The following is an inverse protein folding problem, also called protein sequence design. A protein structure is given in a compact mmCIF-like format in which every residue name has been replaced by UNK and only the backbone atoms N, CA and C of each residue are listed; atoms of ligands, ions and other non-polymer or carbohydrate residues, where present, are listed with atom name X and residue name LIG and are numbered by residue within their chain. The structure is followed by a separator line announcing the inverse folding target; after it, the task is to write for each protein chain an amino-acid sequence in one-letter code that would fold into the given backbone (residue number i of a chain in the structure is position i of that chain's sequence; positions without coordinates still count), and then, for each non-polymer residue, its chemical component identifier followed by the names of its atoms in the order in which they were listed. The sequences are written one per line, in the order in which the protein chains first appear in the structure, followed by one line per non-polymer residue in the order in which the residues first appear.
data_IF_374034961875
#
_entry.id   IF_374034961875
#
_cell.length_a   1.000
_cell.length_b   1.000
_cell.length_c   1.000
_cell.angle_alpha   90.00
_cell.angle_beta   90.00
_cell.angle_gamma   90.00
#
_symmetry.space_group_name_H-M   'P 1'
#
loop_
_entity.id
_entity.type
_entity.pdbx_description
1 polymer ?
2 non-polymer ?
3 non-polymer ?
4 non-polymer ?
5 non-polymer ?
6 non-polymer ?
7 non-polymer ?
8 water ?
#
# COMPACT_ATOMS: atom_id res chain seq x y z
N UNK A 1 12.53 2.52 21.39
CA UNK A 1 11.41 3.45 21.31
C UNK A 1 10.92 3.81 22.71
N UNK A 2 10.32 4.99 22.86
CA UNK A 2 9.85 5.41 24.19
C UNK A 2 8.75 4.50 24.73
N UNK A 3 8.61 4.51 26.06
CA UNK A 3 7.51 3.78 26.70
C UNK A 3 6.15 4.43 26.43
N UNK A 4 6.09 5.77 26.41
CA UNK A 4 4.86 6.52 26.19
C UNK A 4 5.03 7.51 25.06
N UNK A 5 4.00 7.62 24.22
CA UNK A 5 3.98 8.59 23.14
C UNK A 5 2.59 9.24 23.10
N UNK A 6 2.57 10.56 22.96
CA UNK A 6 1.33 11.29 22.75
C UNK A 6 1.70 12.56 22.02
N UNK A 7 1.40 12.61 20.71
CA UNK A 7 1.77 13.77 19.91
C UNK A 7 0.97 15.02 20.28
N UNK A 8 -0.13 14.88 21.03
CA UNK A 8 -0.83 16.08 21.50
C UNK A 8 0.05 16.90 22.42
N UNK A 9 0.82 16.23 23.27
CA UNK A 9 1.68 16.92 24.22
C UNK A 9 2.84 17.62 23.55
N UNK A 10 3.16 17.25 22.31
CA UNK A 10 4.13 17.98 21.51
C UNK A 10 3.49 19.05 20.65
N UNK A 11 2.21 19.34 20.86
CA UNK A 11 1.47 20.29 20.04
C UNK A 11 1.40 19.95 18.56
N UNK A 12 1.27 18.66 18.23
CA UNK A 12 1.25 18.23 16.83
C UNK A 12 -0.12 17.74 16.37
N UNK A 13 -1.18 18.00 17.13
CA UNK A 13 -2.50 17.45 16.83
C UNK A 13 -3.55 18.57 16.92
N UNK A 14 -4.34 18.74 15.87
CA UNK A 14 -5.37 19.77 15.84
C UNK A 14 -6.61 19.26 16.56
N UNK A 15 -7.60 20.14 16.80
CA UNK A 15 -8.82 19.70 17.49
C UNK A 15 -9.57 18.62 16.73
N UNK A 16 -10.39 17.86 17.48
CA UNK A 16 -11.16 16.77 16.92
C UNK A 16 -12.27 17.32 16.03
N UNK A 17 -12.51 16.66 14.89
CA UNK A 17 -13.56 17.06 13.97
C UNK A 17 -14.61 15.97 13.88
N UNK A 18 -15.71 16.32 13.21
CA UNK A 18 -16.83 15.43 12.92
C UNK A 18 -17.06 15.41 11.41
N UNK A 19 -16.90 14.25 10.80
CA UNK A 19 -17.09 14.16 9.35
C UNK A 19 -18.55 14.26 8.94
N UNK A 20 -19.49 14.05 9.88
CA UNK A 20 -20.89 14.03 9.49
C UNK A 20 -21.26 12.75 8.75
N UNK A 21 -22.30 12.84 7.92
CA UNK A 21 -22.76 11.65 7.23
C UNK A 21 -21.90 11.27 6.02
N UNK A 22 -21.09 12.20 5.49
CA UNK A 22 -20.28 11.90 4.33
C UNK A 22 -19.27 10.77 4.62
N UNK A 23 -18.93 10.02 3.57
CA UNK A 23 -18.03 8.89 3.73
C UNK A 23 -16.59 9.30 3.57
N UNK A 24 -16.19 10.35 4.31
CA UNK A 24 -14.90 11.00 4.09
C UNK A 24 -13.87 10.66 5.15
N UNK A 25 -14.02 9.56 5.88
CA UNK A 25 -13.03 9.24 6.92
C UNK A 25 -11.62 9.16 6.35
N UNK A 26 -11.48 8.73 5.10
CA UNK A 26 -10.15 8.55 4.50
C UNK A 26 -9.41 9.88 4.36
N UNK A 27 -10.15 10.97 4.09
CA UNK A 27 -9.56 12.30 4.01
C UNK A 27 -9.21 12.86 5.39
N UNK A 28 -10.09 12.66 6.38
CA UNK A 28 -9.77 13.11 7.73
C UNK A 28 -8.55 12.36 8.29
N UNK A 29 -8.48 11.06 8.05
CA UNK A 29 -7.31 10.28 8.42
C UNK A 29 -6.03 10.88 7.87
N UNK A 30 -6.01 11.12 6.55
CA UNK A 30 -4.81 11.65 5.90
C UNK A 30 -4.40 13.00 6.47
N UNK A 31 -5.36 13.89 6.74
CA UNK A 31 -5.03 15.24 7.18
C UNK A 31 -4.37 15.20 8.56
N UNK A 32 -4.84 14.32 9.45
CA UNK A 32 -4.19 14.22 10.76
C UNK A 32 -2.70 13.97 10.57
N UNK A 33 -2.33 13.02 9.69
CA UNK A 33 -0.92 12.76 9.48
C UNK A 33 -0.21 13.93 8.82
N UNK A 34 -0.91 14.72 8.00
CA UNK A 34 -0.26 15.88 7.38
C UNK A 34 0.01 16.95 8.42
N UNK A 35 -1.01 17.27 9.22
CA UNK A 35 -0.86 18.26 10.29
C UNK A 35 0.29 17.88 11.21
N UNK A 36 0.40 16.58 11.54
CA UNK A 36 1.49 16.13 12.40
C UNK A 36 2.87 16.30 11.79
N UNK A 37 3.05 15.88 10.53
CA UNK A 37 4.40 15.90 9.95
C UNK A 37 4.86 17.33 9.70
N UNK A 38 3.94 18.24 9.33
CA UNK A 38 4.33 19.63 9.11
C UNK A 38 4.75 20.29 10.40
N UNK A 39 4.05 20.00 11.50
CA UNK A 39 4.48 20.50 12.82
C UNK A 39 5.86 19.95 13.19
N UNK A 40 6.05 18.64 13.04
CA UNK A 40 7.33 18.00 13.38
C UNK A 40 8.46 18.56 12.54
N UNK A 41 8.21 18.84 11.25
CA UNK A 41 9.25 19.25 10.32
C UNK A 41 9.48 20.76 10.27
N UNK A 42 8.44 21.56 10.49
CA UNK A 42 8.51 23.01 10.30
C UNK A 42 8.23 23.82 11.56
N UNK A 43 7.61 23.23 12.58
CA UNK A 43 7.31 23.97 13.79
C UNK A 43 5.91 24.58 13.86
N UNK A 44 5.17 24.62 12.75
CA UNK A 44 3.85 25.21 12.71
C UNK A 44 2.79 24.12 12.86
N UNK A 45 1.80 24.37 13.71
CA UNK A 45 0.60 23.53 13.76
C UNK A 45 -0.52 24.27 13.01
N UNK A 46 -1.00 23.67 11.92
CA UNK A 46 -2.05 24.28 11.11
C UNK A 46 -3.06 23.21 10.70
N UNK A 47 -4.27 23.67 10.40
CA UNK A 47 -5.38 22.81 9.93
C UNK A 47 -5.41 22.82 8.39
N UNK A 48 -5.36 21.66 7.76
CA UNK A 48 -5.38 21.52 6.31
C UNK A 48 -6.71 20.92 5.85
N UNK A 49 -6.99 21.04 4.55
CA UNK A 49 -8.35 20.86 4.03
C UNK A 49 -8.67 19.40 3.71
N UNK A 50 -9.62 18.82 4.46
CA UNK A 50 -10.17 17.51 4.06
C UNK A 50 -11.01 17.60 2.79
N UNK A 51 -11.70 18.73 2.60
CA UNK A 51 -12.54 18.94 1.41
C UNK A 51 -11.71 18.90 0.12
N UNK A 52 -10.52 19.49 0.14
CA UNK A 52 -9.64 19.45 -1.03
C UNK A 52 -9.34 18.00 -1.44
N UNK A 53 -9.09 17.11 -0.48
CA UNK A 53 -8.82 15.71 -0.80
C UNK A 53 -10.06 15.02 -1.35
N UNK A 54 -11.21 15.22 -0.67
CA UNK A 54 -12.50 14.76 -1.16
C UNK A 54 -12.77 15.16 -2.62
N UNK A 55 -12.45 16.41 -2.96
CA UNK A 55 -12.75 16.94 -4.28
C UNK A 55 -11.75 16.50 -5.34
N UNK A 56 -10.47 16.31 -4.97
CA UNK A 56 -9.36 16.25 -5.93
C UNK A 56 -8.63 14.91 -6.01
N UNK A 57 -8.84 13.99 -5.08
CA UNK A 57 -8.21 12.67 -5.16
C UNK A 57 -8.99 11.82 -6.15
N UNK A 58 -8.51 11.73 -7.39
CA UNK A 58 -9.22 11.00 -8.47
C UNK A 58 -9.19 9.48 -8.25
N UNK A 59 -8.38 9.00 -7.32
CA UNK A 59 -8.34 7.57 -7.07
C UNK A 59 -9.28 7.12 -5.95
N UNK A 60 -9.92 8.06 -5.26
CA UNK A 60 -10.95 7.75 -4.25
C UNK A 60 -12.33 8.02 -4.83
N UNK A 61 -13.36 7.83 -4.01
CA UNK A 61 -14.72 7.98 -4.46
C UNK A 61 -15.58 8.99 -3.74
N UNK A 62 -14.98 10.13 -3.36
CA UNK A 62 -15.73 11.19 -2.70
C UNK A 62 -16.35 10.73 -1.40
N UNK A 63 -17.67 10.97 -1.28
CA UNK A 63 -18.42 10.59 -0.07
C UNK A 63 -18.79 9.10 -0.05
N UNK A 64 -18.45 8.33 -1.10
CA UNK A 64 -18.63 6.89 -1.03
C UNK A 64 -17.49 6.20 -0.31
N UNK A 65 -16.40 6.92 -0.03
CA UNK A 65 -15.24 6.33 0.60
C UNK A 65 -14.00 6.48 -0.25
N UNK A 66 -12.87 6.06 0.32
CA UNK A 66 -11.59 6.39 -0.29
C UNK A 66 -10.42 5.77 0.44
N UNK A 67 -9.24 6.28 0.12
CA UNK A 67 -7.97 5.69 0.57
C UNK A 67 -7.06 6.76 1.17
N UNK A 68 -6.66 6.62 2.44
CA UNK A 68 -5.67 7.55 3.00
C UNK A 68 -4.37 7.57 2.21
N UNK A 69 -3.92 6.43 1.68
CA UNK A 69 -2.65 6.44 0.97
C UNK A 69 -2.74 7.25 -0.32
N UNK A 70 -3.88 7.23 -1.02
CA UNK A 70 -3.96 8.00 -2.27
C UNK A 70 -4.07 9.49 -1.99
N UNK A 71 -4.75 9.85 -0.89
CA UNK A 71 -4.73 11.24 -0.45
C UNK A 71 -3.31 11.70 -0.16
N UNK A 72 -2.54 10.87 0.56
CA UNK A 72 -1.16 11.24 0.89
C UNK A 72 -0.27 11.32 -0.34
N UNK A 73 -0.53 10.48 -1.35
CA UNK A 73 0.22 10.57 -2.61
C UNK A 73 -0.11 11.87 -3.33
N UNK A 74 -1.38 12.27 -3.33
CA UNK A 74 -1.76 13.54 -3.94
C UNK A 74 -1.07 14.71 -3.24
N UNK A 75 -0.99 14.67 -1.91
CA UNK A 75 -0.28 15.75 -1.22
C UNK A 75 1.22 15.72 -1.50
N UNK A 76 1.77 14.54 -1.75
CA UNK A 76 3.19 14.45 -2.07
C UNK A 76 3.49 14.99 -3.47
N UNK A 77 2.56 14.84 -4.40
CA UNK A 77 2.78 15.33 -5.75
C UNK A 77 2.40 16.80 -5.90
N UNK A 78 1.37 17.27 -5.20
CA UNK A 78 0.82 18.59 -5.44
C UNK A 78 0.86 19.51 -4.23
N UNK A 79 0.40 19.06 -3.09
CA UNK A 79 0.34 19.91 -1.93
C UNK A 79 -1.08 19.93 -1.40
N UNK A 80 -1.31 20.81 -0.43
CA UNK A 80 -2.61 20.92 0.20
C UNK A 80 -2.76 22.35 0.72
N UNK A 81 -4.00 22.83 0.75
CA UNK A 81 -4.32 24.17 1.22
C UNK A 81 -4.76 24.11 2.69
N UNK A 82 -4.77 25.29 3.31
CA UNK A 82 -5.30 25.39 4.67
C UNK A 82 -6.78 25.09 4.68
N UNK A 83 -7.22 24.52 5.80
CA UNK A 83 -8.63 24.18 5.98
C UNK A 83 -9.50 25.42 5.91
N UNK A 84 -9.02 26.56 6.45
CA UNK A 84 -9.84 27.75 6.39
C UNK A 84 -9.90 28.36 4.99
N UNK A 85 -8.93 28.06 4.11
CA UNK A 85 -9.00 28.49 2.71
C UNK A 85 -9.89 27.59 1.86
N UNK A 86 -10.17 26.39 2.35
CA UNK A 86 -10.90 25.37 1.58
C UNK A 86 -11.72 24.56 2.59
N UNK A 87 -12.82 25.11 3.09
CA UNK A 87 -13.49 24.53 4.26
C UNK A 87 -14.33 23.31 3.91
N UNK A 88 -14.71 22.57 4.97
CA UNK A 88 -15.47 21.33 4.84
C UNK A 88 -16.93 21.64 4.54
N UNK A 89 -17.39 21.17 3.39
CA UNK A 89 -18.79 21.29 2.99
C UNK A 89 -19.60 20.01 3.14
N UNK A 90 -18.94 18.88 3.39
CA UNK A 90 -19.66 17.63 3.64
C UNK A 90 -20.30 16.96 2.45
N UNK A 91 -20.03 17.45 1.25
CA UNK A 91 -20.42 16.78 0.00
C UNK A 91 -19.26 16.96 -0.96
N UNK A 92 -19.08 15.99 -1.86
CA UNK A 92 -18.05 16.11 -2.88
C UNK A 92 -18.45 17.19 -3.89
N UNK A 93 -17.46 17.96 -4.32
CA UNK A 93 -17.62 18.98 -5.34
C UNK A 93 -16.48 18.86 -6.34
N UNK A 94 -16.49 19.74 -7.34
CA UNK A 94 -15.37 19.73 -8.26
C UNK A 94 -14.12 20.30 -7.59
N UNK A 95 -12.96 19.91 -8.13
CA UNK A 95 -11.66 20.28 -7.56
C UNK A 95 -11.37 21.75 -7.80
N UNK A 96 -11.27 22.54 -6.73
CA UNK A 96 -11.06 23.98 -6.83
C UNK A 96 -9.67 24.41 -6.38
N UNK A 97 -8.71 23.48 -6.32
CA UNK A 97 -7.37 23.75 -5.80
C UNK A 97 -6.70 24.90 -6.54
N UNK A 98 -6.93 25.02 -7.86
CA UNK A 98 -6.24 26.03 -8.66
C UNK A 98 -6.74 27.43 -8.37
N UNK A 99 -7.96 27.56 -7.86
CA UNK A 99 -8.56 28.84 -7.53
C UNK A 99 -8.17 29.33 -6.14
N UNK A 100 -7.37 28.57 -5.40
CA UNK A 100 -7.04 28.87 -4.01
C UNK A 100 -5.64 29.43 -3.84
N UNK A 101 -4.93 29.72 -4.93
CA UNK A 101 -3.57 30.20 -4.82
C UNK A 101 -2.58 29.09 -4.54
N UNK A 102 -1.33 29.46 -4.26
CA UNK A 102 -0.30 28.45 -4.03
C UNK A 102 -0.62 27.58 -2.82
N UNK A 103 -0.03 26.38 -2.81
CA UNK A 103 -0.28 25.45 -1.73
C UNK A 103 0.24 25.98 -0.39
N UNK A 104 -0.39 25.53 0.69
CA UNK A 104 0.12 25.88 2.00
C UNK A 104 1.21 24.92 2.46
N UNK A 105 1.11 23.65 2.07
CA UNK A 105 2.10 22.65 2.50
C UNK A 105 2.24 21.58 1.44
N UNK A 106 3.35 20.85 1.51
CA UNK A 106 3.63 19.79 0.55
C UNK A 106 4.58 18.79 1.20
N UNK A 107 4.31 17.51 1.00
CA UNK A 107 5.19 16.45 1.45
C UNK A 107 6.03 15.94 0.27
N UNK A 108 6.84 14.93 0.54
CA UNK A 108 7.75 14.38 -0.46
C UNK A 108 7.56 12.89 -0.72
N UNK A 109 6.66 12.22 0.00
CA UNK A 109 6.40 10.84 -0.30
C UNK A 109 5.47 10.22 0.73
N UNK A 110 5.21 8.93 0.51
CA UNK A 110 4.33 8.09 1.31
C UNK A 110 5.09 6.80 1.64
N UNK A 111 4.89 6.28 2.85
CA UNK A 111 5.44 4.96 3.23
C UNK A 111 4.36 4.12 3.89
N UNK A 112 4.45 2.80 3.68
CA UNK A 112 3.53 1.84 4.25
C UNK A 112 4.19 1.07 5.41
N UNK A 113 3.39 0.77 6.45
CA UNK A 113 3.86 -0.09 7.54
C UNK A 113 3.53 -1.54 7.18
N UNK A 114 4.46 -2.47 7.45
CA UNK A 114 4.19 -3.87 7.14
C UNK A 114 3.01 -4.35 7.97
N UNK A 115 2.01 -4.98 7.37
CA UNK A 115 0.78 -5.28 8.10
C UNK A 115 0.97 -6.33 9.18
N UNK A 116 -0.03 -6.42 10.06
CA UNK A 116 -0.14 -7.45 11.10
C UNK A 116 1.11 -7.48 11.98
N UNK A 117 1.70 -6.33 12.20
CA UNK A 117 2.99 -6.21 12.85
C UNK A 117 2.87 -5.05 13.85
N UNK A 118 2.51 -5.36 15.09
CA UNK A 118 2.29 -4.34 16.15
C UNK A 118 3.55 -3.47 16.31
N UNK A 119 4.70 -4.11 16.40
CA UNK A 119 5.93 -3.38 16.65
C UNK A 119 6.32 -2.46 15.51
N UNK A 120 6.03 -2.84 14.26
CA UNK A 120 6.32 -1.93 13.16
C UNK A 120 5.46 -0.68 13.26
N UNK A 121 4.20 -0.84 13.64
CA UNK A 121 3.32 0.30 13.79
C UNK A 121 3.75 1.17 14.97
N UNK A 122 4.15 0.55 16.08
CA UNK A 122 4.64 1.32 17.22
C UNK A 122 5.87 2.14 16.86
N UNK A 123 6.78 1.53 16.11
CA UNK A 123 7.98 2.25 15.69
C UNK A 123 7.62 3.45 14.83
N UNK A 124 6.65 3.30 13.93
CA UNK A 124 6.25 4.43 13.09
C UNK A 124 5.59 5.53 13.91
N UNK A 125 4.76 5.14 14.89
CA UNK A 125 4.06 6.16 15.68
C UNK A 125 5.06 6.98 16.50
N UNK A 126 6.12 6.35 16.99
CA UNK A 126 7.12 7.10 17.73
C UNK A 126 7.73 8.21 16.88
N UNK A 127 7.73 8.06 15.55
CA UNK A 127 8.27 9.13 14.69
C UNK A 127 7.22 10.17 14.30
N UNK A 128 5.96 9.78 14.18
CA UNK A 128 4.94 10.71 13.72
C UNK A 128 3.59 10.04 13.81
N UNK A 129 2.48 10.78 13.73
CA UNK A 129 1.16 10.14 13.61
C UNK A 129 1.05 9.30 12.34
N UNK A 130 0.31 8.19 12.45
CA UNK A 130 0.18 7.20 11.38
C UNK A 130 -1.30 7.03 11.02
N UNK A 131 -1.59 6.92 9.73
CA UNK A 131 -2.96 6.62 9.32
C UNK A 131 -3.19 5.13 9.43
N UNK A 132 -4.30 4.73 10.07
CA UNK A 132 -4.63 3.31 10.26
C UNK A 132 -6.12 3.12 10.00
N UNK A 133 -6.52 1.85 9.96
CA UNK A 133 -7.90 1.46 9.71
C UNK A 133 -8.34 0.50 10.78
N UNK A 134 -9.65 0.41 10.97
CA UNK A 134 -10.22 -0.50 11.94
C UNK A 134 -11.66 -0.80 11.57
N UNK A 135 -12.24 -1.75 12.27
CA UNK A 135 -13.66 -2.11 12.17
C UNK A 135 -14.43 -1.25 13.19
N UNK A 136 -15.23 -0.33 12.70
CA UNK A 136 -15.98 0.58 13.56
C UNK A 136 -17.48 0.30 13.59
N UNK A 137 -17.93 -0.77 12.92
CA UNK A 137 -19.35 -1.04 12.75
C UNK A 137 -19.97 -1.72 13.97
N UNK A 138 -19.17 -2.26 14.89
CA UNK A 138 -19.73 -2.90 16.05
C UNK A 138 -20.33 -1.88 17.00
N UNK A 139 -21.40 -2.28 17.70
CA UNK A 139 -21.99 -1.37 18.66
C UNK A 139 -21.03 -1.04 19.79
N UNK A 140 -20.18 -2.01 20.18
CA UNK A 140 -19.28 -1.78 21.30
C UNK A 140 -18.31 -0.65 20.99
N UNK A 141 -17.77 -0.63 19.78
CA UNK A 141 -16.91 0.48 19.36
C UNK A 141 -17.70 1.78 19.36
N UNK A 142 -18.95 1.74 18.90
CA UNK A 142 -19.71 2.97 18.83
C UNK A 142 -20.05 3.52 20.21
N UNK A 143 -20.26 2.65 21.20
CA UNK A 143 -20.64 3.11 22.54
C UNK A 143 -19.45 3.36 23.46
N UNK A 144 -18.22 3.16 22.99
CA UNK A 144 -17.03 3.33 23.81
C UNK A 144 -16.97 4.73 24.43
N UNK A 145 -16.59 4.80 25.71
CA UNK A 145 -16.42 6.09 26.39
C UNK A 145 -15.05 6.32 27.03
N UNK A 146 -14.27 5.28 27.30
CA UNK A 146 -12.97 5.45 27.95
C UNK A 146 -12.46 4.14 28.48
N UNK A 147 -11.20 4.17 28.94
CA UNK A 147 -10.50 2.95 29.33
C UNK A 147 -9.84 2.25 28.16
N UNK A 148 -9.14 1.16 28.44
CA UNK A 148 -8.50 0.41 27.38
C UNK A 148 -9.53 -0.54 26.76
N UNK A 149 -9.81 -0.35 25.48
CA UNK A 149 -10.87 -1.07 24.77
C UNK A 149 -10.32 -2.40 24.27
N UNK A 150 -10.96 -3.49 24.67
CA UNK A 150 -10.60 -4.83 24.22
C UNK A 150 -11.66 -5.41 23.30
N UNK A 151 -12.70 -4.66 22.97
CA UNK A 151 -13.77 -5.16 22.15
C UNK A 151 -15.03 -5.41 22.97
N UNK A 152 -15.92 -6.27 22.45
CA UNK A 152 -15.78 -7.05 21.21
C UNK A 152 -15.75 -6.20 19.94
N UNK A 153 -15.07 -6.72 18.91
CA UNK A 153 -15.07 -6.21 17.55
C UNK A 153 -14.29 -7.18 16.69
N UNK A 154 -14.68 -7.29 15.41
CA UNK A 154 -14.05 -8.19 14.47
C UNK A 154 -12.91 -7.53 13.73
N UNK A 155 -12.49 -8.18 12.64
CA UNK A 155 -11.37 -7.65 11.85
C UNK A 155 -11.77 -7.22 10.45
N UNK A 156 -13.07 -7.11 10.14
CA UNK A 156 -13.51 -6.62 8.83
C UNK A 156 -13.44 -5.10 8.86
N UNK A 157 -12.24 -4.57 8.60
CA UNK A 157 -12.02 -3.13 8.76
C UNK A 157 -12.90 -2.33 7.79
N UNK A 158 -13.31 -1.14 8.26
CA UNK A 158 -14.24 -0.32 7.48
C UNK A 158 -14.08 1.18 7.69
N UNK A 159 -13.05 1.66 8.38
CA UNK A 159 -13.04 3.03 8.88
C UNK A 159 -11.59 3.46 9.11
N UNK A 160 -11.18 4.55 8.44
CA UNK A 160 -9.83 5.06 8.58
C UNK A 160 -9.79 6.12 9.68
N UNK A 161 -8.77 6.02 10.54
CA UNK A 161 -8.57 6.93 11.66
C UNK A 161 -7.07 7.19 11.74
N UNK A 162 -6.59 7.78 12.85
CA UNK A 162 -5.17 8.06 12.99
C UNK A 162 -4.68 7.71 14.39
N UNK A 163 -3.53 7.04 14.45
CA UNK A 163 -2.87 6.73 15.71
C UNK A 163 -1.94 7.88 16.05
N UNK A 164 -2.16 8.53 17.19
CA UNK A 164 -1.35 9.67 17.56
C UNK A 164 -0.51 9.38 18.82
N UNK A 165 -0.50 8.15 19.30
CA UNK A 165 0.31 7.83 20.47
C UNK A 165 0.12 6.37 20.88
N UNK A 166 0.76 6.00 21.99
CA UNK A 166 0.58 4.66 22.55
C UNK A 166 1.15 4.65 23.97
N UNK A 167 0.83 3.59 24.69
CA UNK A 167 1.42 3.26 25.96
C UNK A 167 1.67 1.76 26.05
N UNK A 168 2.09 1.29 27.23
CA UNK A 168 2.45 -0.13 27.36
C UNK A 168 1.39 -1.10 26.85
N UNK A 169 0.11 -0.83 27.09
CA UNK A 169 -0.95 -1.78 26.74
C UNK A 169 -1.99 -1.17 25.82
N UNK A 170 -1.69 -0.05 25.16
CA UNK A 170 -2.70 0.56 24.31
C UNK A 170 -2.06 1.33 23.16
N UNK A 171 -2.87 1.59 22.14
CA UNK A 171 -2.52 2.53 21.09
C UNK A 171 -3.58 3.61 21.08
N UNK A 172 -3.15 4.85 20.91
CA UNK A 172 -4.00 6.03 21.07
C UNK A 172 -4.47 6.50 19.71
N UNK A 173 -5.79 6.59 19.53
CA UNK A 173 -6.41 6.76 18.21
C UNK A 173 -7.30 7.99 18.19
N UNK A 174 -7.08 8.88 17.22
CA UNK A 174 -7.92 10.05 17.02
C UNK A 174 -8.97 9.77 15.94
N UNK A 175 -10.24 9.80 16.32
CA UNK A 175 -11.35 9.52 15.41
C UNK A 175 -11.94 10.83 14.90
N UNK A 176 -12.75 10.73 13.84
CA UNK A 176 -13.36 11.91 13.24
C UNK A 176 -14.88 11.88 13.39
N UNK A 177 -15.34 11.49 14.58
CA UNK A 177 -16.76 11.39 14.90
C UNK A 177 -17.20 12.45 15.92
N UNK A 178 -16.45 13.53 16.08
CA UNK A 178 -16.79 14.58 17.02
C UNK A 178 -16.20 14.34 18.41
N UNK A 179 -16.23 15.41 19.25
CA UNK A 179 -15.76 15.25 20.61
C UNK A 179 -16.72 14.44 21.47
N UNK A 180 -17.99 14.32 21.07
CA UNK A 180 -18.98 13.60 21.84
C UNK A 180 -18.88 12.09 21.78
N UNK A 181 -17.97 11.57 20.96
CA UNK A 181 -17.72 10.14 20.92
C UNK A 181 -16.44 9.83 21.67
N UNK A 182 -16.42 8.70 22.37
CA UNK A 182 -15.20 8.21 23.03
C UNK A 182 -14.65 9.12 24.13
N UNK A 183 -13.39 9.01 24.32
CA UNK A 183 -12.67 9.82 25.31
C UNK A 183 -12.34 11.16 24.65
N UNK A 184 -13.31 12.04 24.64
CA UNK A 184 -13.18 13.37 24.05
C UNK A 184 -12.76 13.29 22.59
N UNK A 185 -13.28 12.27 21.89
CA UNK A 185 -13.00 12.08 20.47
C UNK A 185 -12.00 10.97 20.19
N UNK A 186 -11.36 10.41 21.23
CA UNK A 186 -10.27 9.46 21.14
C UNK A 186 -10.67 8.10 21.69
N UNK A 187 -9.83 7.10 21.43
CA UNK A 187 -10.00 5.76 22.01
C UNK A 187 -8.62 5.16 22.25
N UNK A 188 -8.47 4.47 23.38
CA UNK A 188 -7.28 3.65 23.66
C UNK A 188 -7.63 2.21 23.31
N UNK A 189 -6.96 1.66 22.29
CA UNK A 189 -7.21 0.30 21.84
C UNK A 189 -6.14 -0.61 22.43
N UNK A 190 -6.58 -1.72 23.02
CA UNK A 190 -5.66 -2.66 23.66
C UNK A 190 -4.64 -3.18 22.65
N UNK A 191 -3.38 -3.27 23.06
CA UNK A 191 -2.39 -3.94 22.24
C UNK A 191 -1.83 -5.15 23.00
N UNK A 192 -1.12 -6.01 22.29
CA UNK A 192 -0.46 -7.14 22.90
C UNK A 192 -1.27 -8.41 23.09
N UNK A 193 -2.36 -8.58 22.35
CA UNK A 193 -3.12 -9.82 22.37
C UNK A 193 -2.42 -10.87 21.51
N UNK A 194 -2.97 -12.08 21.47
CA UNK A 194 -2.40 -13.06 20.58
C UNK A 194 -3.07 -13.06 19.21
N UNK A 195 -3.51 -11.89 18.73
CA UNK A 195 -4.24 -11.79 17.48
C UNK A 195 -3.46 -10.96 16.47
N UNK A 196 -3.14 -11.56 15.33
CA UNK A 196 -2.29 -10.92 14.34
C UNK A 196 -3.01 -9.80 13.60
N UNK A 197 -4.34 -9.80 13.57
CA UNK A 197 -4.99 -8.66 12.95
C UNK A 197 -4.89 -7.42 13.81
N UNK A 198 -4.62 -7.58 15.11
CA UNK A 198 -4.87 -6.54 16.08
C UNK A 198 -6.34 -6.45 16.43
N UNK A 199 -6.63 -5.87 17.59
CA UNK A 199 -8.04 -5.76 17.96
C UNK A 199 -8.70 -4.70 17.09
N UNK A 200 -9.90 -5.02 16.60
CA UNK A 200 -10.65 -4.22 15.63
C UNK A 200 -9.96 -4.17 14.26
N UNK A 201 -9.02 -5.08 14.01
CA UNK A 201 -8.28 -5.11 12.77
C UNK A 201 -7.24 -4.03 12.64
N UNK A 202 -6.76 -3.52 13.78
CA UNK A 202 -5.99 -2.29 13.82
C UNK A 202 -4.72 -2.36 12.96
N UNK A 203 -4.13 -3.55 12.77
CA UNK A 203 -2.88 -3.67 12.04
C UNK A 203 -3.08 -4.01 10.57
N UNK A 204 -4.25 -3.72 10.00
CA UNK A 204 -4.50 -4.17 8.62
C UNK A 204 -3.83 -3.28 7.58
N UNK A 205 -3.84 -1.94 7.76
CA UNK A 205 -3.42 -1.09 6.63
C UNK A 205 -3.03 0.31 7.12
N UNK A 206 -1.72 0.54 7.28
CA UNK A 206 -1.20 1.74 7.90
C UNK A 206 -0.19 2.43 7.01
N UNK A 207 -0.27 3.75 6.93
CA UNK A 207 0.59 4.53 6.03
C UNK A 207 0.98 5.83 6.69
N UNK A 208 2.08 6.42 6.25
CA UNK A 208 2.45 7.74 6.76
C UNK A 208 3.16 8.53 5.67
N UNK A 209 3.13 9.85 5.74
CA UNK A 209 3.88 10.66 4.77
C UNK A 209 5.33 10.85 5.20
N UNK A 210 6.16 11.20 4.22
CA UNK A 210 7.53 11.58 4.50
C UNK A 210 7.74 12.98 3.97
N UNK A 211 8.58 13.73 4.67
CA UNK A 211 8.87 15.11 4.28
C UNK A 211 10.31 15.42 4.63
N UNK A 212 11.11 15.67 3.62
CA UNK A 212 12.46 16.16 3.86
C UNK A 212 12.36 17.60 4.35
N UNK B 1 -6.72 3.73 -23.73
CA UNK B 1 -5.63 2.78 -23.62
C UNK B 1 -5.74 1.75 -24.77
N UNK B 2 -4.63 1.13 -25.14
CA UNK B 2 -4.64 0.18 -26.27
C UNK B 2 -5.59 -0.99 -26.01
N UNK B 3 -6.09 -1.58 -27.10
CA UNK B 3 -6.91 -2.79 -26.93
C UNK B 3 -6.07 -3.97 -26.49
N UNK B 4 -4.82 -4.08 -26.94
CA UNK B 4 -3.90 -5.16 -26.59
C UNK B 4 -2.57 -4.60 -26.10
N UNK B 5 -2.02 -5.23 -25.05
CA UNK B 5 -0.72 -4.85 -24.48
C UNK B 5 0.04 -6.14 -24.15
N UNK B 6 1.31 -6.20 -24.52
CA UNK B 6 2.16 -7.34 -24.13
C UNK B 6 3.60 -6.86 -24.06
N UNK B 7 4.12 -6.69 -22.83
CA UNK B 7 5.47 -6.14 -22.68
C UNK B 7 6.54 -7.11 -23.15
N UNK B 8 6.22 -8.40 -23.34
CA UNK B 8 7.17 -9.32 -23.96
C UNK B 8 7.53 -8.89 -25.38
N UNK B 9 6.55 -8.38 -26.14
CA UNK B 9 6.77 -7.96 -27.52
C UNK B 9 7.54 -6.65 -27.64
N UNK B 10 7.65 -5.88 -26.55
CA UNK B 10 8.56 -4.74 -26.48
C UNK B 10 9.91 -5.12 -25.87
N UNK B 11 10.17 -6.41 -25.69
CA UNK B 11 11.41 -6.84 -25.08
C UNK B 11 11.63 -6.31 -23.68
N UNK B 12 10.57 -6.22 -22.87
CA UNK B 12 10.67 -5.70 -21.50
C UNK B 12 10.50 -6.78 -20.45
N UNK B 13 10.55 -8.05 -20.83
CA UNK B 13 10.27 -9.18 -19.95
C UNK B 13 11.38 -10.22 -20.11
N UNK B 14 12.04 -10.59 -19.00
CA UNK B 14 13.12 -11.58 -19.02
C UNK B 14 12.54 -13.00 -18.99
N UNK B 15 13.37 -14.04 -19.20
CA UNK B 15 12.84 -15.41 -19.19
C UNK B 15 12.20 -15.80 -17.86
N UNK B 16 11.30 -16.79 -17.93
CA UNK B 16 10.56 -17.25 -16.75
C UNK B 16 11.47 -18.00 -15.81
N UNK B 17 11.32 -17.76 -14.51
CA UNK B 17 12.11 -18.42 -13.48
C UNK B 17 11.23 -19.30 -12.60
N UNK B 18 11.89 -20.11 -11.77
CA UNK B 18 11.21 -20.97 -10.81
C UNK B 18 11.73 -20.63 -9.42
N UNK B 19 10.85 -20.20 -8.53
CA UNK B 19 11.30 -19.82 -7.18
C UNK B 19 11.69 -21.02 -6.31
N UNK B 20 11.30 -22.22 -6.67
CA UNK B 20 11.57 -23.39 -5.83
C UNK B 20 10.64 -23.44 -4.62
N UNK B 21 11.11 -24.14 -3.55
CA UNK B 21 10.29 -24.30 -2.34
C UNK B 21 10.24 -23.05 -1.47
N UNK B 22 11.20 -22.13 -1.61
CA UNK B 22 11.24 -20.92 -0.81
C UNK B 22 10.02 -20.03 -1.09
N UNK B 23 9.62 -19.24 -0.08
CA UNK B 23 8.48 -18.35 -0.13
C UNK B 23 8.80 -16.98 -0.65
N UNK B 24 9.42 -16.95 -1.82
CA UNK B 24 10.01 -15.76 -2.39
C UNK B 24 9.22 -15.14 -3.55
N UNK B 25 7.92 -15.45 -3.62
CA UNK B 25 7.01 -14.87 -4.65
C UNK B 25 7.08 -13.40 -4.69
N UNK B 26 7.05 -12.77 -3.51
CA UNK B 26 7.08 -11.31 -3.42
C UNK B 26 8.33 -10.68 -4.05
N UNK B 27 9.50 -11.33 -3.93
CA UNK B 27 10.72 -10.80 -4.53
C UNK B 27 10.72 -10.99 -6.06
N UNK B 28 10.30 -12.15 -6.55
CA UNK B 28 10.24 -12.35 -7.99
C UNK B 28 9.24 -11.38 -8.64
N UNK B 29 8.07 -11.20 -8.01
CA UNK B 29 7.11 -10.21 -8.50
C UNK B 29 7.75 -8.84 -8.64
N UNK B 30 8.37 -8.33 -7.56
CA UNK B 30 8.95 -7.00 -7.62
C UNK B 30 10.01 -6.89 -8.73
N UNK B 31 10.86 -7.91 -8.86
CA UNK B 31 11.94 -7.86 -9.85
C UNK B 31 11.38 -7.72 -11.27
N UNK B 32 10.26 -8.39 -11.56
CA UNK B 32 9.66 -8.28 -12.89
C UNK B 32 9.33 -6.82 -13.23
N UNK B 33 8.69 -6.10 -12.30
CA UNK B 33 8.33 -4.70 -12.59
C UNK B 33 9.57 -3.82 -12.66
N UNK B 34 10.63 -4.18 -11.94
CA UNK B 34 11.88 -3.43 -12.00
C UNK B 34 12.56 -3.66 -13.35
N UNK B 35 12.73 -4.94 -13.72
CA UNK B 35 13.29 -5.25 -15.04
C UNK B 35 12.50 -4.54 -16.14
N UNK B 36 11.18 -4.50 -16.00
CA UNK B 36 10.34 -3.84 -17.00
C UNK B 36 10.57 -2.33 -17.09
N UNK B 37 10.56 -1.63 -15.95
CA UNK B 37 10.64 -0.16 -15.99
C UNK B 37 12.02 0.31 -16.42
N UNK B 38 13.08 -0.44 -16.09
CA UNK B 38 14.42 -0.04 -16.52
C UNK B 38 14.52 -0.15 -18.04
N UNK B 39 13.97 -1.23 -18.61
CA UNK B 39 13.92 -1.36 -20.06
C UNK B 39 13.15 -0.20 -20.69
N UNK B 40 11.98 0.10 -20.14
CA UNK B 40 11.14 1.16 -20.69
C UNK B 40 11.85 2.51 -20.68
N UNK B 41 12.61 2.79 -19.63
CA UNK B 41 13.23 4.11 -19.52
C UNK B 41 14.65 4.17 -20.05
N UNK B 42 15.38 3.05 -20.13
CA UNK B 42 16.75 3.09 -20.61
C UNK B 42 16.98 2.38 -21.94
N UNK B 43 16.10 1.45 -22.33
CA UNK B 43 16.27 0.68 -23.56
C UNK B 43 16.91 -0.68 -23.38
N UNK B 44 17.53 -0.96 -22.23
CA UNK B 44 18.23 -2.23 -22.00
C UNK B 44 17.42 -3.16 -21.11
N UNK B 45 17.41 -4.44 -21.46
CA UNK B 45 16.80 -5.49 -20.64
C UNK B 45 17.86 -6.25 -19.86
N UNK B 46 17.72 -6.28 -18.54
CA UNK B 46 18.67 -6.96 -17.68
C UNK B 46 17.93 -7.69 -16.58
N UNK B 47 18.61 -8.68 -16.03
CA UNK B 47 18.10 -9.49 -14.90
C UNK B 47 18.63 -8.90 -13.59
N UNK B 48 17.73 -8.67 -12.64
CA UNK B 48 18.08 -8.15 -11.32
C UNK B 48 17.85 -9.21 -10.26
N UNK B 49 18.46 -9.02 -9.10
CA UNK B 49 18.64 -10.09 -8.13
C UNK B 49 17.43 -10.20 -7.20
N UNK B 50 16.67 -11.29 -7.31
CA UNK B 50 15.64 -11.61 -6.33
C UNK B 50 16.26 -11.95 -4.98
N UNK B 51 17.42 -12.61 -5.00
CA UNK B 51 18.08 -12.98 -3.75
C UNK B 51 18.38 -11.74 -2.92
N UNK B 52 18.81 -10.66 -3.57
CA UNK B 52 19.11 -9.43 -2.84
C UNK B 52 17.91 -8.92 -2.04
N UNK B 53 16.71 -9.02 -2.60
CA UNK B 53 15.52 -8.58 -1.88
C UNK B 53 15.25 -9.49 -0.68
N UNK B 54 15.32 -10.82 -0.89
CA UNK B 54 15.23 -11.79 0.19
C UNK B 54 16.13 -11.46 1.36
N UNK B 55 17.38 -11.11 1.08
CA UNK B 55 18.37 -10.92 2.13
C UNK B 55 18.18 -9.59 2.83
N UNK B 56 17.79 -8.55 2.08
CA UNK B 56 17.96 -7.18 2.53
C UNK B 56 16.67 -6.43 2.81
N UNK B 57 15.51 -6.93 2.37
CA UNK B 57 14.24 -6.29 2.70
C UNK B 57 13.87 -6.66 4.14
N UNK B 58 14.15 -5.74 5.05
CA UNK B 58 13.96 -5.88 6.50
C UNK B 58 12.48 -5.85 6.90
N UNK B 59 11.59 -5.46 6.00
CA UNK B 59 10.16 -5.45 6.31
C UNK B 59 9.46 -6.73 5.84
N UNK B 60 10.15 -7.59 5.09
CA UNK B 60 9.65 -8.90 4.68
C UNK B 60 10.31 -9.99 5.52
N UNK B 61 9.92 -11.25 5.29
CA UNK B 61 10.29 -12.35 6.17
C UNK B 61 11.04 -13.46 5.44
N UNK B 62 11.89 -13.07 4.49
CA UNK B 62 12.73 -14.03 3.81
C UNK B 62 11.91 -15.08 3.07
N UNK B 63 12.23 -16.34 3.31
CA UNK B 63 11.52 -17.44 2.69
C UNK B 63 10.19 -17.74 3.37
N UNK B 64 9.80 -17.02 4.42
CA UNK B 64 8.47 -17.16 4.98
C UNK B 64 7.42 -16.26 4.29
N UNK B 65 7.84 -15.37 3.40
CA UNK B 65 6.93 -14.50 2.69
C UNK B 65 7.26 -13.03 2.91
N UNK B 66 6.53 -12.18 2.17
CA UNK B 66 6.95 -10.80 2.08
C UNK B 66 5.98 -9.98 1.26
N UNK B 67 6.42 -8.76 0.95
CA UNK B 67 5.58 -7.71 0.38
C UNK B 67 6.28 -7.15 -0.85
N UNK B 68 5.70 -7.27 -2.03
CA UNK B 68 6.35 -6.67 -3.20
C UNK B 68 6.50 -5.16 -3.06
N UNK B 69 5.57 -4.47 -2.38
CA UNK B 69 5.70 -3.02 -2.25
C UNK B 69 6.91 -2.64 -1.40
N UNK B 70 7.26 -3.48 -0.42
CA UNK B 70 8.41 -3.18 0.43
C UNK B 70 9.71 -3.43 -0.30
N UNK B 71 9.74 -4.47 -1.14
CA UNK B 71 10.88 -4.68 -2.02
C UNK B 71 11.09 -3.48 -2.92
N UNK B 72 10.00 -2.96 -3.50
CA UNK B 72 10.12 -1.78 -4.37
C UNK B 72 10.54 -0.54 -3.60
N UNK B 73 10.11 -0.40 -2.34
CA UNK B 73 10.59 0.73 -1.55
C UNK B 73 12.11 0.65 -1.32
N UNK B 74 12.62 -0.55 -1.05
CA UNK B 74 14.08 -0.70 -0.86
C UNK B 74 14.86 -0.32 -2.11
N UNK B 75 14.38 -0.74 -3.30
CA UNK B 75 15.07 -0.39 -4.54
C UNK B 75 14.95 1.11 -4.83
N UNK B 76 13.87 1.76 -4.35
CA UNK B 76 13.77 3.20 -4.52
C UNK B 76 14.70 3.95 -3.56
N UNK B 77 14.95 3.39 -2.38
CA UNK B 77 15.80 4.06 -1.38
C UNK B 77 17.27 3.74 -1.59
N UNK B 78 17.59 2.51 -1.97
CA UNK B 78 18.97 2.05 -2.05
C UNK B 78 19.34 1.57 -3.45
N UNK B 79 18.57 0.65 -4.03
CA UNK B 79 18.87 0.13 -5.35
C UNK B 79 18.96 -1.38 -5.37
N UNK B 80 19.42 -1.93 -6.50
CA UNK B 80 19.49 -3.37 -6.67
C UNK B 80 20.64 -3.69 -7.61
N UNK B 81 21.22 -4.88 -7.44
CA UNK B 81 22.31 -5.39 -8.26
C UNK B 81 21.79 -6.34 -9.33
N UNK B 82 22.64 -6.60 -10.32
CA UNK B 82 22.32 -7.59 -11.34
C UNK B 82 22.24 -8.99 -10.74
N UNK B 83 21.40 -9.81 -11.37
CA UNK B 83 21.23 -11.19 -10.91
C UNK B 83 22.53 -11.98 -10.98
N UNK B 84 23.30 -11.77 -12.05
CA UNK B 84 24.51 -12.56 -12.25
C UNK B 84 25.53 -12.34 -11.14
N UNK B 85 25.60 -11.14 -10.58
CA UNK B 85 26.54 -10.86 -9.51
C UNK B 85 25.99 -11.22 -8.13
N UNK B 86 24.69 -11.51 -8.04
CA UNK B 86 24.02 -11.79 -6.76
C UNK B 86 22.94 -12.83 -7.05
N UNK B 87 23.34 -14.08 -7.24
CA UNK B 87 22.42 -15.09 -7.79
C UNK B 87 21.49 -15.69 -6.75
N UNK B 88 20.44 -16.33 -7.27
CA UNK B 88 19.40 -16.92 -6.42
C UNK B 88 19.90 -18.23 -5.81
N UNK B 89 19.96 -18.29 -4.47
CA UNK B 89 20.30 -19.51 -3.74
C UNK B 89 19.08 -20.21 -3.15
N UNK B 90 17.92 -19.55 -3.13
CA UNK B 90 16.73 -20.20 -2.64
C UNK B 90 16.63 -20.36 -1.14
N UNK B 91 17.52 -19.72 -0.37
CA UNK B 91 17.40 -19.59 1.07
C UNK B 91 17.80 -18.16 1.43
N UNK B 92 17.18 -17.62 2.47
CA UNK B 92 17.56 -16.29 2.95
C UNK B 92 18.93 -16.32 3.61
N UNK B 93 19.73 -15.30 3.34
CA UNK B 93 21.05 -15.11 3.93
C UNK B 93 21.16 -13.66 4.37
N UNK B 94 22.28 -13.31 5.01
CA UNK B 94 22.48 -11.92 5.42
C UNK B 94 22.72 -11.03 4.19
N UNK B 95 22.48 -9.73 4.38
CA UNK B 95 22.55 -8.77 3.27
C UNK B 95 24.00 -8.56 2.84
N UNK B 96 24.31 -8.93 1.60
CA UNK B 96 25.67 -8.83 1.09
C UNK B 96 25.83 -7.70 0.09
N UNK B 97 24.90 -6.75 0.09
CA UNK B 97 24.88 -5.66 -0.87
C UNK B 97 26.16 -4.84 -0.86
N UNK B 98 26.78 -4.69 0.32
CA UNK B 98 27.99 -3.88 0.42
C UNK B 98 29.20 -4.56 -0.22
N UNK B 99 29.18 -5.87 -0.40
CA UNK B 99 30.33 -6.52 -1.01
C UNK B 99 30.26 -6.56 -2.53
N UNK B 100 29.19 -6.04 -3.14
CA UNK B 100 28.99 -6.21 -4.57
C UNK B 100 29.31 -4.96 -5.39
N UNK B 101 29.86 -3.92 -4.77
CA UNK B 101 30.09 -2.66 -5.44
C UNK B 101 28.79 -1.90 -5.53
N UNK B 102 28.79 -0.77 -6.23
CA UNK B 102 27.58 0.07 -6.27
C UNK B 102 26.42 -0.65 -6.94
N UNK B 103 25.22 -0.20 -6.63
CA UNK B 103 24.04 -0.83 -7.20
C UNK B 103 24.06 -0.70 -8.73
N UNK B 104 23.39 -1.65 -9.39
CA UNK B 104 23.24 -1.62 -10.83
C UNK B 104 22.07 -0.76 -11.28
N UNK B 105 21.01 -0.70 -10.48
CA UNK B 105 19.84 0.08 -10.84
C UNK B 105 19.21 0.60 -9.57
N UNK B 106 18.40 1.65 -9.72
CA UNK B 106 17.70 2.32 -8.63
C UNK B 106 16.48 3.02 -9.22
N UNK B 107 15.35 2.93 -8.51
CA UNK B 107 14.14 3.63 -8.92
C UNK B 107 13.98 4.91 -8.12
N UNK B 108 12.82 5.56 -8.27
CA UNK B 108 12.55 6.82 -7.57
C UNK B 108 11.30 6.79 -6.70
N UNK B 109 10.54 5.70 -6.68
CA UNK B 109 9.40 5.65 -5.78
C UNK B 109 8.54 4.44 -6.08
N UNK B 110 7.44 4.38 -5.32
CA UNK B 110 6.47 3.29 -5.41
C UNK B 110 5.07 3.91 -5.47
N UNK B 111 4.19 3.32 -6.29
CA UNK B 111 2.80 3.71 -6.36
C UNK B 111 1.90 2.51 -6.25
N UNK B 112 0.72 2.73 -5.68
CA UNK B 112 -0.33 1.73 -5.55
C UNK B 112 -1.47 2.06 -6.52
N UNK B 113 -2.07 1.04 -7.17
CA UNK B 113 -3.28 1.25 -7.96
C UNK B 113 -4.47 0.90 -7.05
N UNK B 114 -5.54 1.66 -7.16
CA UNK B 114 -6.63 1.48 -6.20
C UNK B 114 -7.24 0.09 -6.39
N UNK B 115 -7.54 -0.63 -5.31
CA UNK B 115 -7.93 -2.04 -5.43
C UNK B 115 -9.34 -2.21 -5.96
N UNK B 116 -9.63 -3.46 -6.35
CA UNK B 116 -10.95 -3.89 -6.80
C UNK B 116 -11.47 -3.03 -7.96
N UNK B 117 -10.56 -2.56 -8.81
CA UNK B 117 -10.86 -1.59 -9.87
C UNK B 117 -10.13 -2.05 -11.12
N UNK B 118 -10.80 -2.85 -11.93
CA UNK B 118 -10.22 -3.44 -13.17
C UNK B 118 -9.55 -2.39 -14.04
N UNK B 119 -10.25 -1.32 -14.35
CA UNK B 119 -9.73 -0.33 -15.27
C UNK B 119 -8.51 0.41 -14.76
N UNK B 120 -8.41 0.60 -13.43
CA UNK B 120 -7.22 1.25 -12.90
C UNK B 120 -5.98 0.36 -13.10
N UNK B 121 -6.16 -0.96 -12.96
CA UNK B 121 -5.05 -1.88 -13.19
C UNK B 121 -4.69 -1.94 -14.67
N UNK B 122 -5.69 -1.94 -15.55
CA UNK B 122 -5.42 -1.95 -16.98
C UNK B 122 -4.63 -0.71 -17.38
N UNK B 123 -5.04 0.45 -16.88
CA UNK B 123 -4.36 1.70 -17.20
C UNK B 123 -2.91 1.67 -16.75
N UNK B 124 -2.65 1.04 -15.60
CA UNK B 124 -1.28 0.89 -15.12
C UNK B 124 -0.49 -0.06 -16.01
N UNK B 125 -1.08 -1.19 -16.36
CA UNK B 125 -0.38 -2.16 -17.21
C UNK B 125 -0.02 -1.54 -18.56
N UNK B 126 -0.90 -0.70 -19.11
CA UNK B 126 -0.59 -0.04 -20.39
C UNK B 126 0.68 0.80 -20.28
N UNK B 127 1.06 1.24 -19.08
CA UNK B 127 2.27 2.02 -18.91
C UNK B 127 3.51 1.18 -18.60
N UNK B 128 3.36 0.03 -17.90
CA UNK B 128 4.49 -0.80 -17.47
C UNK B 128 4.00 -2.08 -16.77
N UNK B 129 4.84 -3.10 -16.59
CA UNK B 129 4.43 -4.26 -15.77
C UNK B 129 4.12 -3.86 -14.33
N UNK B 130 3.10 -4.52 -13.77
CA UNK B 130 2.58 -4.22 -12.45
C UNK B 130 2.64 -5.47 -11.58
N UNK B 131 3.02 -5.30 -10.30
CA UNK B 131 2.98 -6.42 -9.38
C UNK B 131 1.55 -6.59 -8.87
N UNK B 132 1.03 -7.82 -8.87
CA UNK B 132 -0.32 -8.12 -8.42
C UNK B 132 -0.31 -9.39 -7.58
N UNK B 133 -1.44 -9.66 -6.93
CA UNK B 133 -1.59 -10.85 -6.09
C UNK B 133 -2.85 -11.61 -6.47
N UNK B 134 -2.84 -12.90 -6.21
CA UNK B 134 -4.00 -13.74 -6.54
C UNK B 134 -3.98 -14.96 -5.63
N UNK B 135 -5.06 -15.73 -5.68
CA UNK B 135 -5.17 -16.98 -4.89
C UNK B 135 -4.65 -18.10 -5.79
N UNK B 136 -3.55 -18.72 -5.39
CA UNK B 136 -2.86 -19.73 -6.16
C UNK B 136 -3.01 -21.13 -5.59
N UNK B 137 -3.78 -21.33 -4.52
CA UNK B 137 -3.81 -22.61 -3.84
C UNK B 137 -4.78 -23.61 -4.47
N UNK B 138 -5.67 -23.19 -5.35
CA UNK B 138 -6.62 -24.10 -5.94
C UNK B 138 -6.01 -25.05 -6.95
N UNK B 139 -6.58 -26.24 -7.03
CA UNK B 139 -6.08 -27.23 -7.99
C UNK B 139 -6.20 -26.72 -9.42
N UNK B 140 -7.30 -26.05 -9.75
CA UNK B 140 -7.55 -25.66 -11.13
C UNK B 140 -6.50 -24.67 -11.60
N UNK B 141 -6.13 -23.71 -10.75
CA UNK B 141 -5.05 -22.79 -11.07
C UNK B 141 -3.72 -23.52 -11.22
N UNK B 142 -3.44 -24.48 -10.33
CA UNK B 142 -2.16 -25.18 -10.37
C UNK B 142 -2.04 -26.05 -11.60
N UNK B 143 -3.14 -26.60 -12.10
CA UNK B 143 -3.03 -27.44 -13.29
C UNK B 143 -3.26 -26.68 -14.61
N UNK B 144 -3.49 -25.36 -14.57
CA UNK B 144 -3.78 -24.59 -15.78
C UNK B 144 -2.74 -24.82 -16.87
N UNK B 145 -3.21 -25.02 -18.11
CA UNK B 145 -2.35 -25.26 -19.25
C UNK B 145 -2.56 -24.32 -20.43
N UNK B 146 -3.65 -23.57 -20.48
CA UNK B 146 -3.84 -22.63 -21.57
C UNK B 146 -5.28 -22.16 -21.63
N UNK B 147 -5.50 -21.16 -22.49
CA UNK B 147 -6.81 -20.54 -22.59
C UNK B 147 -7.02 -19.44 -21.56
N UNK B 148 -8.19 -18.81 -21.65
CA UNK B 148 -8.59 -17.81 -20.68
C UNK B 148 -9.14 -18.53 -19.45
N UNK B 149 -8.51 -18.30 -18.31
CA UNK B 149 -8.83 -19.01 -17.06
C UNK B 149 -9.96 -18.27 -16.35
N UNK B 150 -11.05 -18.98 -16.09
CA UNK B 150 -12.17 -18.43 -15.32
C UNK B 150 -12.28 -19.05 -13.96
N UNK B 151 -11.36 -19.93 -13.58
CA UNK B 151 -11.45 -20.64 -12.33
C UNK B 151 -11.82 -22.09 -12.52
N UNK B 152 -12.42 -22.71 -11.50
CA UNK B 152 -12.77 -22.09 -10.22
C UNK B 152 -11.57 -21.64 -9.38
N UNK B 153 -11.78 -20.57 -8.61
CA UNK B 153 -10.82 -20.09 -7.63
C UNK B 153 -11.55 -19.11 -6.72
N UNK B 154 -11.04 -19.01 -5.50
CA UNK B 154 -11.57 -18.09 -4.53
C UNK B 154 -10.82 -16.77 -4.58
N UNK B 155 -11.07 -15.94 -3.59
CA UNK B 155 -10.44 -14.62 -3.51
C UNK B 155 -9.49 -14.51 -2.32
N UNK B 156 -9.11 -15.63 -1.74
CA UNK B 156 -8.14 -15.65 -0.64
C UNK B 156 -6.74 -15.57 -1.22
N UNK B 157 -6.30 -14.33 -1.50
CA UNK B 157 -5.05 -14.16 -2.22
C UNK B 157 -3.91 -14.65 -1.35
N UNK B 158 -2.90 -15.28 -1.99
CA UNK B 158 -1.81 -15.87 -1.23
C UNK B 158 -0.48 -15.91 -1.98
N UNK B 159 -0.33 -15.22 -3.10
CA UNK B 159 0.77 -15.46 -4.04
C UNK B 159 0.92 -14.22 -4.92
N UNK B 160 2.11 -13.63 -4.96
CA UNK B 160 2.40 -12.44 -5.76
C UNK B 160 3.01 -12.83 -7.11
N UNK B 161 2.53 -12.16 -8.17
CA UNK B 161 2.97 -12.39 -9.55
C UNK B 161 3.09 -11.05 -10.23
N UNK B 162 3.18 -11.05 -11.57
CA UNK B 162 3.30 -9.79 -12.29
C UNK B 162 2.41 -9.78 -13.52
N UNK B 163 1.70 -8.68 -13.72
CA UNK B 163 0.85 -8.49 -14.91
C UNK B 163 1.68 -7.81 -15.99
N UNK B 164 1.88 -8.51 -17.10
CA UNK B 164 2.73 -8.05 -18.19
C UNK B 164 1.93 -7.70 -19.43
N UNK B 165 0.60 -7.75 -19.37
CA UNK B 165 -0.19 -7.37 -20.52
C UNK B 165 -1.68 -7.64 -20.30
N UNK B 166 -2.44 -7.40 -21.36
CA UNK B 166 -3.86 -7.72 -21.35
C UNK B 166 -4.41 -7.77 -22.76
N UNK B 167 -5.63 -8.28 -22.86
CA UNK B 167 -6.42 -8.19 -24.05
C UNK B 167 -7.87 -7.87 -23.70
N UNK B 168 -8.75 -7.86 -24.71
CA UNK B 168 -10.15 -7.47 -24.45
C UNK B 168 -10.81 -8.21 -23.30
N UNK B 169 -10.51 -9.51 -23.09
CA UNK B 169 -11.17 -10.30 -22.06
C UNK B 169 -10.22 -11.00 -21.09
N UNK B 170 -8.95 -10.59 -21.03
CA UNK B 170 -8.05 -11.29 -20.14
C UNK B 170 -6.96 -10.34 -19.70
N UNK B 171 -6.28 -10.70 -18.62
CA UNK B 171 -5.05 -10.07 -18.17
C UNK B 171 -3.93 -11.11 -18.20
N UNK B 172 -2.74 -10.70 -18.65
CA UNK B 172 -1.61 -11.61 -18.90
C UNK B 172 -0.66 -11.59 -17.71
N UNK B 173 -0.41 -12.76 -17.13
CA UNK B 173 0.26 -12.88 -15.83
C UNK B 173 1.50 -13.76 -15.98
N UNK B 174 2.65 -13.23 -15.57
CA UNK B 174 3.90 -13.99 -15.54
C UNK B 174 4.08 -14.57 -14.14
N UNK B 175 4.18 -15.89 -14.05
CA UNK B 175 4.33 -16.57 -12.76
C UNK B 175 5.81 -16.91 -12.54
N UNK B 176 6.13 -17.30 -11.31
CA UNK B 176 7.49 -17.71 -10.94
C UNK B 176 7.53 -19.20 -10.57
N UNK B 177 6.80 -20.04 -11.32
CA UNK B 177 6.73 -21.47 -11.05
C UNK B 177 7.37 -22.32 -12.13
N UNK B 178 8.22 -21.73 -12.96
CA UNK B 178 8.90 -22.44 -14.03
C UNK B 178 8.13 -22.39 -15.34
N UNK B 179 8.83 -22.71 -16.42
CA UNK B 179 8.16 -22.73 -17.72
C UNK B 179 7.22 -23.93 -17.84
N UNK B 180 7.42 -24.96 -17.03
CA UNK B 180 6.60 -26.14 -17.05
C UNK B 180 5.23 -25.98 -16.42
N UNK B 181 4.96 -24.82 -15.82
CA UNK B 181 3.64 -24.50 -15.32
C UNK B 181 2.97 -23.56 -16.31
N UNK B 182 1.65 -23.72 -16.46
CA UNK B 182 0.83 -22.81 -17.25
C UNK B 182 1.19 -22.82 -18.72
N UNK B 183 0.93 -21.70 -19.39
CA UNK B 183 1.34 -21.56 -20.77
C UNK B 183 2.77 -21.04 -20.77
N UNK B 184 3.72 -21.96 -20.80
CA UNK B 184 5.14 -21.65 -20.81
C UNK B 184 5.51 -20.66 -19.71
N UNK B 185 4.84 -20.79 -18.57
CA UNK B 185 5.11 -19.99 -17.38
C UNK B 185 4.09 -18.90 -17.08
N UNK B 186 3.19 -18.59 -18.00
CA UNK B 186 2.27 -17.48 -17.91
C UNK B 186 0.82 -17.96 -17.79
N UNK B 187 -0.09 -17.03 -17.47
CA UNK B 187 -1.51 -17.37 -17.45
C UNK B 187 -2.32 -16.17 -17.92
N UNK B 188 -3.37 -16.43 -18.69
CA UNK B 188 -4.35 -15.44 -19.10
C UNK B 188 -5.58 -15.58 -18.22
N UNK B 189 -5.85 -14.59 -17.39
CA UNK B 189 -6.96 -14.65 -16.45
C UNK B 189 -8.12 -13.79 -16.96
N UNK B 190 -9.34 -14.33 -16.89
CA UNK B 190 -10.52 -13.64 -17.37
C UNK B 190 -10.72 -12.31 -16.64
N UNK B 191 -11.06 -11.28 -17.40
CA UNK B 191 -11.53 -10.01 -16.83
C UNK B 191 -12.96 -9.75 -17.28
N UNK B 192 -13.60 -8.77 -16.62
CA UNK B 192 -14.95 -8.40 -17.00
C UNK B 192 -16.04 -9.22 -16.38
N UNK B 193 -15.77 -9.94 -15.28
CA UNK B 193 -16.83 -10.59 -14.53
C UNK B 193 -17.53 -9.60 -13.63
N UNK B 194 -18.56 -9.98 -12.90
CA UNK B 194 -19.14 -8.94 -12.04
C UNK B 194 -18.53 -8.84 -10.65
N UNK B 195 -17.50 -9.65 -10.34
CA UNK B 195 -16.99 -9.82 -8.98
C UNK B 195 -15.87 -8.81 -8.78
N UNK B 196 -16.02 -7.97 -7.75
CA UNK B 196 -15.13 -6.83 -7.58
C UNK B 196 -13.72 -7.24 -7.19
N UNK B 197 -13.55 -8.44 -6.65
CA UNK B 197 -12.20 -8.90 -6.31
C UNK B 197 -11.37 -9.23 -7.54
N UNK B 198 -11.99 -9.40 -8.71
CA UNK B 198 -11.36 -10.04 -9.84
C UNK B 198 -11.32 -11.56 -9.63
N UNK B 199 -11.15 -12.30 -10.71
CA UNK B 199 -11.11 -13.74 -10.56
C UNK B 199 -9.78 -14.13 -9.90
N UNK B 200 -9.87 -15.07 -8.96
CA UNK B 200 -8.77 -15.41 -8.05
C UNK B 200 -8.25 -14.18 -7.29
N UNK B 201 -9.11 -13.20 -7.07
CA UNK B 201 -8.76 -12.04 -6.25
C UNK B 201 -7.76 -11.09 -6.89
N UNK B 202 -7.71 -11.06 -8.23
CA UNK B 202 -6.62 -10.41 -8.95
C UNK B 202 -6.47 -8.91 -8.61
N UNK B 203 -7.55 -8.23 -8.22
CA UNK B 203 -7.46 -6.79 -8.00
C UNK B 203 -7.27 -6.42 -6.53
N UNK B 204 -6.70 -7.33 -5.72
CA UNK B 204 -6.57 -7.09 -4.29
C UNK B 204 -5.43 -6.12 -3.94
N UNK B 205 -4.27 -6.22 -4.59
CA UNK B 205 -3.09 -5.49 -4.07
C UNK B 205 -2.03 -5.35 -5.17
N UNK B 206 -2.00 -4.19 -5.83
CA UNK B 206 -1.16 -3.96 -7.01
C UNK B 206 -0.30 -2.72 -6.84
N UNK B 207 0.98 -2.85 -7.18
CA UNK B 207 2.00 -1.81 -7.02
C UNK B 207 2.91 -1.86 -8.23
N UNK B 208 3.58 -0.73 -8.50
CA UNK B 208 4.56 -0.63 -9.56
C UNK B 208 5.60 0.41 -9.18
N UNK B 209 6.81 0.33 -9.74
CA UNK B 209 7.84 1.33 -9.45
C UNK B 209 7.68 2.56 -10.33
N UNK B 210 8.32 3.63 -9.87
CA UNK B 210 8.41 4.88 -10.59
C UNK B 210 9.86 5.19 -10.88
N UNK B 211 10.13 5.69 -12.08
CA UNK B 211 11.48 6.12 -12.42
C UNK B 211 11.32 7.24 -13.44
N UNK B 212 11.65 8.46 -13.05
CA UNK B 212 11.52 9.59 -13.95
C UNK B 212 12.52 9.52 -15.10
#
# INVERSE_FOLDING_TARGET
IPEYVDWRQKGAVTPVKNQGSCGSCWAFSAVVTIEGIIKIRTGNLNEYSEQELLDCDRRSYGCNGGYPWSALQLVAQYGIHYRNTYPYEGVQRYCRSREKGPYAAKTDGVRQVQPYNEGALLYSIANQPVSVVLEAAGKDFQLYRGGIFVGPCGNKVDHAVAAVGYGPNYILIKNSWGTGWGENGYIRIKRGTGNSYGVCGLYTSSFYPVKN
IPEYVDWRQKGAVTPVKNQGSCGSCWAFSAVVTIEGIIKIRTGNLNEYSEQELLDCDRRSYGCNGGYPWSALQLVAQYGIHYRNTYPYEGVQRYCRSREKGPYAAKTDGVRQVQPYNEGALLYSIANQPVSVVLEAAGKDFQLYRGGIFVGPCGNKVDHAVAAVGYGPNYILIKNSWGTGWGENGYIRIKRGTGNSYGVCGLYTSSFYPVKN
#
